data_IF_899775472055
#
_entry.id   IF_899775472055
#
_cell.length_a   1.000
_cell.length_b   1.000
_cell.length_c   1.000
_cell.angle_alpha   90.00
_cell.angle_beta   90.00
_cell.angle_gamma   90.00
#
_symmetry.space_group_name_H-M   'P 1'
#
loop_
_entity.id
_entity.type
_entity.pdbx_description
1 polymer ?
#
# COMPACT_ATOMS: atom_id res chain seq x y z
N UNK A 1 13.06 0.17 26.59
CA UNK A 1 11.78 0.89 27.15
C UNK A 1 10.70 -0.22 26.56
N UNK A 2 10.04 -0.68 27.34
CA UNK A 2 8.99 -1.36 27.41
C UNK A 2 7.61 -0.80 26.82
N UNK A 3 7.43 0.65 27.76
CA UNK A 3 6.05 1.31 27.23
C UNK A 3 6.49 2.22 25.76
N UNK A 4 7.76 1.94 25.29
CA UNK A 4 7.82 2.23 24.10
C UNK A 4 6.99 1.40 23.02
N UNK A 5 7.30 0.37 23.27
CA UNK A 5 7.41 -1.06 22.59
C UNK A 5 5.84 -1.10 22.03
N UNK A 6 4.72 -1.20 23.17
CA UNK A 6 3.33 -1.05 23.18
C UNK A 6 3.15 -0.50 22.55
N UNK A 7 3.58 0.98 22.38
CA UNK A 7 3.06 2.29 21.42
C UNK A 7 2.83 1.88 20.15
N UNK A 8 4.75 1.22 19.68
CA UNK A 8 4.89 1.19 18.24
C UNK A 8 4.15 -0.10 18.00
N UNK A 9 3.42 -1.31 18.48
CA UNK A 9 2.54 -2.44 18.03
C UNK A 9 1.45 -2.15 18.10
N UNK A 10 0.70 -1.26 19.01
CA UNK A 10 -0.78 -0.47 18.69
C UNK A 10 -0.48 0.53 17.62
N UNK A 11 0.03 1.08 17.41
CA UNK A 11 0.52 1.88 15.77
C UNK A 11 -0.24 1.01 14.63
N UNK A 12 -1.36 1.76 14.40
CA UNK A 12 -2.32 1.35 13.37
C UNK A 12 -2.17 2.05 11.88
N UNK A 13 -1.51 1.45 10.68
CA UNK A 13 -1.63 2.23 9.42
C UNK A 13 -2.62 1.69 8.52
N UNK A 14 -3.98 2.02 8.25
CA UNK A 14 -4.63 1.42 7.29
C UNK A 14 -5.76 -0.08 8.36
N UNK A 15 -5.63 -0.19 9.56
CA UNK A 15 -5.83 -1.37 10.15
C UNK A 15 -4.90 -2.20 10.37
N UNK A 16 -3.79 -1.68 9.85
CA UNK A 16 -2.58 -3.10 10.29
C UNK A 16 -1.56 -2.51 10.98
N UNK A 17 -0.84 -3.13 12.26
CA UNK A 17 0.39 -2.63 13.03
C UNK A 17 1.36 -2.63 11.88
N UNK A 18 1.95 -1.84 12.79
CA UNK A 18 3.42 -1.70 11.37
C UNK A 18 4.25 -2.63 11.32
N UNK A 19 4.56 -3.69 12.30
CA UNK A 19 5.22 -5.18 12.51
C UNK A 19 4.40 -6.40 11.94
N UNK A 20 2.95 -6.51 12.00
CA UNK A 20 2.22 -6.89 10.23
C UNK A 20 1.94 -6.70 9.58
N UNK A 21 2.38 -5.35 8.88
CA UNK A 21 2.67 -4.77 7.61
C UNK A 21 4.19 -5.25 7.15
N UNK A 22 5.10 -5.19 8.26
CA UNK A 22 6.33 -5.46 7.45
C UNK A 22 6.42 -6.65 7.37
N UNK A 23 5.72 -7.74 8.38
CA UNK A 23 5.65 -9.70 8.19
C UNK A 23 4.77 -9.70 6.77
N UNK A 24 3.76 -9.00 6.22
CA UNK A 24 2.93 -8.98 5.14
C UNK A 24 3.60 -8.98 3.88
N UNK A 25 4.45 -7.88 4.02
CA UNK A 25 5.55 -7.77 2.44
C UNK A 25 6.41 -8.57 2.47
N UNK A 26 7.00 -8.98 3.57
CA UNK A 26 7.53 -10.05 3.62
C UNK A 26 7.30 -11.33 3.00
N UNK A 27 6.31 -11.77 3.37
CA UNK A 27 5.76 -12.74 3.09
C UNK A 27 5.29 -12.62 1.55
N UNK A 28 4.99 -12.04 1.22
CA UNK A 28 4.61 -11.76 -0.33
C UNK A 28 6.00 -11.38 -1.18
N UNK A 29 7.09 -11.32 -0.72
CA UNK A 29 8.69 -11.39 -1.65
C UNK A 29 8.93 -12.46 -1.82
N UNK A 30 8.16 -13.81 -0.94
CA UNK A 30 8.74 -15.40 -0.40
C UNK A 30 9.34 -15.46 0.59
N UNK A 31 8.99 -14.90 2.02
CA UNK A 31 9.96 -15.04 2.71
C UNK A 31 9.09 -16.01 3.87
N UNK A 32 9.63 -17.16 4.07
CA UNK A 32 8.90 -18.19 4.76
C UNK A 32 9.02 -17.85 6.31
N UNK A 33 9.80 -17.28 6.69
CA UNK A 33 10.25 -17.37 8.42
C UNK A 33 10.11 -16.07 8.66
N UNK A 34 10.21 -15.36 9.65
CA UNK A 34 10.81 -14.20 10.48
C UNK A 34 10.84 -14.57 12.00
N UNK A 35 11.68 -13.89 12.37
CA UNK A 35 12.38 -13.59 14.02
C UNK A 35 11.78 -12.55 14.65
N UNK A 36 10.71 -12.75 16.31
CA UNK A 36 10.82 -11.67 16.15
C UNK A 36 10.98 -11.33 17.74
N UNK A 37 12.34 -10.22 18.38
CA UNK A 37 12.21 -10.18 19.39
C UNK A 37 11.84 -9.31 19.91
N UNK A 38 10.81 -10.03 20.51
CA UNK A 38 9.15 -9.11 21.40
C UNK A 38 8.30 -10.17 22.04
N UNK A 39 7.87 -10.05 22.95
CA UNK A 39 6.80 -10.76 23.34
C UNK A 39 5.70 -10.50 23.26
N UNK A 40 4.91 -10.19 21.79
CA UNK A 40 3.62 -9.62 21.02
C UNK A 40 2.58 -10.91 21.36
N UNK A 41 1.19 -10.39 21.73
CA UNK A 41 0.30 -11.40 21.47
C UNK A 41 -0.26 -11.70 19.65
N UNK A 42 -0.25 -13.25 19.58
CA UNK A 42 -0.11 -13.83 18.11
C UNK A 42 -1.60 -13.44 18.12
N UNK A 43 -2.39 -13.11 18.51
CA UNK A 43 -3.75 -11.99 18.02
C UNK A 43 -3.58 -10.72 17.34
N UNK A 44 -2.06 -10.22 17.02
CA UNK A 44 -1.53 -9.33 16.57
C UNK A 44 -1.72 -9.62 14.88
N UNK A 45 -1.48 -10.97 14.42
CA UNK A 45 -1.18 -11.45 13.31
C UNK A 45 -2.26 -12.26 12.15
N UNK A 46 -3.02 -11.71 12.55
CA UNK A 46 -4.34 -12.25 12.04
C UNK A 46 -4.79 -12.75 10.49
N UNK A 47 -3.74 -11.33 10.08
CA UNK A 47 -4.13 -11.25 8.56
C UNK A 47 -3.44 -12.37 7.55
N UNK A 48 -1.58 -12.39 8.60
CA UNK A 48 -0.47 -12.75 7.94
C UNK A 48 -1.22 -14.26 7.99
N UNK A 49 -2.02 -14.93 9.32
CA UNK A 49 -2.01 -16.37 9.30
C UNK A 49 -2.93 -16.56 8.24
N UNK A 50 -4.50 -15.42 8.14
CA UNK A 50 -5.27 -15.91 7.04
C UNK A 50 -4.41 -15.74 5.46
N UNK A 51 -3.67 -15.36 5.14
CA UNK A 51 -3.31 -15.25 3.98
C UNK A 51 -1.86 -15.43 3.71
N UNK A 52 -1.25 -16.05 4.39
CA UNK A 52 -0.25 -16.87 5.05
C UNK A 52 0.23 -17.98 5.39
N UNK A 53 -0.36 -18.98 5.54
CA UNK A 53 -0.75 -20.00 6.76
C UNK A 53 0.61 -20.62 6.92
N UNK A 54 1.66 -21.09 6.28
CA UNK A 54 2.94 -21.95 6.04
C UNK A 54 3.98 -20.59 6.96
N UNK A 55 3.43 -18.98 6.38
CA UNK A 55 4.55 -18.31 7.42
C UNK A 55 5.09 -18.81 8.60
N UNK A 56 5.99 -19.00 9.41
CA UNK A 56 6.60 -19.21 10.48
C UNK A 56 7.17 -17.86 11.33
N UNK A 57 6.80 -17.88 12.26
CA UNK A 57 6.99 -17.02 13.58
C UNK A 57 7.60 -17.39 14.09
N UNK A 58 9.08 -17.19 15.01
CA UNK A 58 9.78 -17.61 15.94
C UNK A 58 10.24 -16.73 17.03
N UNK A 59 9.66 -16.76 18.23
CA UNK A 59 9.43 -15.25 19.25
C UNK A 59 10.80 -15.94 20.02
N UNK A 60 11.60 -14.86 20.46
CA UNK A 60 12.86 -15.19 21.29
C UNK A 60 13.52 -13.73 21.69
N UNK A 61 13.27 -13.54 23.11
CA UNK A 61 14.13 -12.04 23.90
C UNK A 61 15.58 -12.14 23.42
N UNK A 62 16.37 -13.19 22.46
CA UNK A 62 17.63 -12.81 22.47
C UNK A 62 17.86 -12.86 21.18
N UNK A 63 18.52 -12.04 20.28
CA UNK A 63 19.44 -11.71 19.11
C UNK A 63 20.03 -12.98 18.58
N UNK A 64 20.69 -13.73 19.66
CA UNK A 64 21.90 -14.49 19.44
C UNK A 64 21.21 -15.59 18.92
N UNK A 65 19.67 -16.31 19.61
CA UNK A 65 19.07 -17.08 19.17
C UNK A 65 18.71 -16.87 16.98
N UNK A 66 18.79 -16.08 16.69
CA UNK A 66 18.55 -16.03 15.23
C UNK A 66 19.67 -15.79 14.38
N UNK A 67 20.72 -15.54 15.22
CA UNK A 67 21.92 -14.45 13.96
C UNK A 67 22.88 -15.66 13.63
N UNK A 68 23.15 -16.86 14.05
CA UNK A 68 24.01 -17.79 13.79
C UNK A 68 24.47 -18.71 12.72
N UNK A 69 23.26 -18.74 11.97
CA UNK A 69 23.31 -19.53 10.96
C UNK A 69 22.88 -19.27 9.15
N UNK A 70 22.74 -17.81 9.17
CA UNK A 70 21.98 -17.67 7.76
C UNK A 70 22.28 -15.81 7.75
N UNK A 71 22.42 -15.41 6.92
CA UNK A 71 21.95 -14.24 6.49
C UNK A 71 20.68 -13.31 7.20
N UNK A 72 20.56 -12.45 7.68
CA UNK A 72 20.15 -11.73 8.56
C UNK A 72 19.13 -10.36 8.81
N UNK A 73 18.35 -10.20 8.01
CA UNK A 73 17.62 -8.69 7.92
C UNK A 73 16.75 -8.55 9.10
N UNK A 74 17.01 -7.41 10.03
CA UNK A 74 16.47 -6.84 11.04
C UNK A 74 15.81 -5.66 10.96
N UNK A 75 14.65 -5.61 10.84
CA UNK A 75 13.80 -4.40 11.12
C UNK A 75 13.54 -3.81 12.21
N UNK A 76 13.14 -2.53 12.62
CA UNK A 76 13.17 -2.29 13.98
C UNK A 76 11.79 -1.88 13.79
N UNK A 77 10.73 -1.90 15.01
CA UNK A 77 9.59 -2.46 15.02
C UNK A 77 8.65 -0.49 14.18
N UNK A 78 9.15 -0.01 14.51
CA UNK A 78 8.96 1.91 13.95
C UNK A 78 9.17 2.09 12.51
N UNK A 79 9.45 1.40 11.89
CA UNK A 79 9.94 1.04 10.39
C UNK A 79 8.43 1.30 9.66
N UNK A 80 8.17 2.38 8.76
CA UNK A 80 7.15 2.70 7.91
C UNK A 80 7.82 2.23 6.42
N UNK A 81 7.98 0.95 5.84
CA UNK A 81 8.31 -0.02 4.50
C UNK A 81 6.88 0.22 3.45
N UNK A 82 7.54 0.31 2.55
CA UNK A 82 6.23 -0.58 1.19
C UNK A 82 6.79 -2.02 0.42
N UNK A 83 6.21 -2.01 -0.23
CA UNK A 83 6.63 -3.77 -0.77
C UNK A 83 7.96 -3.16 -1.83
N UNK A 84 7.85 -1.80 -2.71
CA UNK A 84 8.85 -1.44 -3.64
C UNK A 84 9.98 -1.47 -3.00
N UNK A 85 10.14 -0.32 -1.48
CA UNK A 85 11.71 -0.22 -0.82
C UNK A 85 12.06 -1.40 -0.38
N UNK A 86 11.04 -2.53 0.43
CA UNK A 86 11.37 -3.60 0.39
C UNK A 86 12.14 -4.10 -0.68
N UNK A 87 11.85 -4.49 -2.09
CA UNK A 87 12.55 -5.00 -3.12
C UNK A 87 13.93 -4.45 -3.54
N UNK A 88 13.69 -2.92 -3.39
CA UNK A 88 15.06 -1.76 -3.64
C UNK A 88 16.21 -2.53 -2.27
N UNK A 89 15.59 -2.56 -1.53
CA UNK A 89 16.55 -2.72 0.20
C UNK A 89 17.10 -3.87 -0.56
N UNK A 90 16.24 -5.40 -1.00
CA UNK A 90 16.72 -6.49 -0.81
C UNK A 90 17.58 -6.70 -2.22
N UNK A 91 17.61 -5.96 -3.28
CA UNK A 91 18.04 -5.94 -4.26
C UNK A 91 19.89 -5.35 -4.36
N UNK A 92 19.73 -4.39 -3.17
CA UNK A 92 20.79 -3.68 -3.02
C UNK A 92 21.79 -4.59 -2.24
N UNK A 93 20.93 -5.25 -1.45
CA UNK A 93 21.45 -6.42 -0.36
C UNK A 93 22.07 -7.56 -0.85
N UNK A 94 21.20 -7.89 -2.18
CA UNK A 94 22.62 -9.20 -2.83
C UNK A 94 23.47 -9.27 -2.93
N UNK A 95 23.85 -7.75 -3.37
CA UNK A 95 25.33 -7.50 -3.96
C UNK A 95 26.57 -6.89 -2.84
N UNK A 96 26.06 -7.16 -1.41
CA UNK A 96 26.65 -6.98 -0.80
C UNK A 96 27.34 -8.26 0.38
N UNK A 97 28.85 -7.94 0.42
CA UNK A 97 29.67 -8.97 0.98
C UNK A 97 29.95 -8.94 2.37
N UNK A 98 29.88 -7.60 2.91
CA UNK A 98 29.61 -7.26 4.33
C UNK A 98 28.28 -6.68 4.94
N UNK A 99 28.39 -6.44 6.29
CA UNK A 99 27.15 -6.41 7.37
C UNK A 99 27.23 -4.96 6.85
N UNK A 100 25.74 -4.41 6.40
CA UNK A 100 25.31 -3.34 6.22
C UNK A 100 24.30 -2.61 7.20
N UNK A 101 24.05 -0.98 6.92
CA UNK A 101 22.82 -0.56 7.43
C UNK A 101 22.36 0.23 6.56
N UNK A 102 20.98 -0.28 6.06
CA UNK A 102 20.53 0.90 5.70
C UNK A 102 19.56 2.10 6.53
N UNK A 103 20.28 3.02 5.67
CA UNK A 103 20.02 4.25 6.02
C UNK A 103 18.40 4.72 5.58
N UNK A 104 17.69 4.87 6.41
CA UNK A 104 16.11 5.75 6.07
C UNK A 104 16.58 7.45 6.36
N UNK A 105 15.49 8.44 5.89
CA UNK A 105 15.39 9.43 6.02
C UNK A 105 15.53 10.30 7.10
N UNK A 106 15.38 9.23 8.27
CA UNK A 106 15.56 10.00 9.51
C UNK A 106 16.21 8.71 10.47
N UNK A 107 17.32 8.06 10.12
CA UNK A 107 17.79 7.10 10.85
C UNK A 107 17.78 5.70 10.40
N UNK A 108 18.63 4.91 10.41
CA UNK A 108 18.25 3.59 9.57
C UNK A 108 17.47 2.75 10.73
N UNK A 109 16.30 2.47 10.05
CA UNK A 109 16.29 1.16 11.28
C UNK A 109 15.84 -0.39 10.70
N UNK A 110 16.76 -0.34 9.49
CA UNK A 110 17.29 -1.70 8.80
C UNK A 110 18.37 -2.60 8.93
N UNK A 111 18.85 -3.09 9.22
CA UNK A 111 20.38 -3.87 9.29
C UNK A 111 20.04 -5.02 8.84
N UNK A 112 21.32 -5.53 8.41
CA UNK A 112 21.79 -6.62 7.26
C UNK A 112 22.73 -6.72 7.70
N UNK A 113 22.89 -8.33 8.89
CA UNK A 113 23.63 -9.33 9.35
C UNK A 113 23.90 -10.22 8.57
N UNK A 114 25.63 -10.55 8.00
CA UNK A 114 26.27 -11.50 7.46
C UNK A 114 26.14 -12.65 8.38
N UNK A 115 26.34 -14.30 8.24
CA UNK A 115 26.17 -15.13 9.01
C UNK A 115 27.71 -15.32 9.82
N UNK A 116 28.62 -14.72 9.89
CA UNK A 116 29.72 -14.49 10.26
C UNK A 116 30.10 -12.99 10.98
N UNK A 117 28.75 -12.76 11.53
CA UNK A 117 29.50 -11.92 12.98
C UNK A 117 28.56 -12.79 14.45
N UNK A 118 30.16 -12.98 14.59
CA UNK A 118 29.72 -13.33 16.43
C UNK A 118 28.95 -12.19 17.19
N UNK A 119 28.00 -13.14 18.35
CA UNK A 119 27.45 -12.14 18.99
C UNK A 119 27.77 -13.01 20.12
N UNK A 120 28.14 -12.08 21.42
CA UNK A 120 28.56 -12.91 22.78
C UNK A 120 26.98 -13.11 23.39
N UNK A 121 26.94 -14.66 24.37
CA UNK A 121 25.73 -14.86 24.62
C UNK A 121 25.05 -13.41 25.76
N UNK A 122 23.64 -13.47 25.49
CA UNK A 122 23.01 -12.27 26.32
C UNK A 122 23.02 -11.01 25.40
N UNK A 123 23.32 -10.61 24.00
CA UNK A 123 23.07 -9.53 23.20
C UNK A 123 22.12 -8.62 23.82
N UNK A 124 21.69 -7.87 23.85
CA UNK A 124 20.68 -7.18 24.03
C UNK A 124 20.42 -5.74 22.81
N UNK A 125 18.71 -5.52 22.84
CA UNK A 125 18.53 -4.54 21.65
C UNK A 125 19.36 -3.41 21.78
N UNK A 126 19.96 -3.17 23.18
CA UNK A 126 20.98 -1.58 23.22
C UNK A 126 22.37 -2.07 22.46
N UNK A 127 22.62 -2.95 22.16
CA UNK A 127 24.10 -3.41 21.65
C UNK A 127 23.84 -3.50 20.01
N UNK A 128 22.23 -3.25 19.55
CA UNK A 128 21.86 -3.17 18.25
C UNK A 128 22.22 -1.78 17.55
N UNK A 129 22.26 -0.91 18.80
CA UNK A 129 21.97 0.48 18.08
C UNK A 129 23.52 0.69 17.97
N UNK A 130 24.58 0.38 19.07
CA UNK A 130 25.90 0.41 18.76
C UNK A 130 26.83 -0.27 17.85
N UNK A 131 26.16 -1.58 17.40
CA UNK A 131 26.22 -2.04 15.79
C UNK A 131 26.06 -1.19 14.55
N UNK A 132 24.36 -0.93 15.07
CA UNK A 132 23.97 0.18 13.75
C UNK A 132 25.17 1.90 13.41
N UNK A 133 25.69 1.96 14.64
CA UNK A 133 26.78 3.01 14.62
C UNK A 133 28.39 2.72 13.86
N UNK A 134 28.67 1.78 13.48
CA UNK A 134 30.15 0.82 13.05
C UNK A 134 29.60 0.22 11.62
N UNK A 135 28.65 -0.02 11.54
CA UNK A 135 28.24 -0.59 10.15
C UNK A 135 28.27 0.32 8.81
N UNK A 136 28.47 0.04 7.77
CA UNK A 136 28.26 0.57 7.04
C UNK A 136 27.06 1.12 6.40
N UNK A 137 26.69 2.05 6.01
CA UNK A 137 25.34 2.77 5.62
C UNK A 137 25.50 3.27 4.32
N UNK A 138 23.95 2.48 3.87
CA UNK A 138 24.00 2.79 2.67
C UNK A 138 22.39 3.15 2.25
N UNK A 139 21.96 4.03 1.85
CA UNK A 139 21.13 5.15 1.45
C UNK A 139 20.41 4.37 -0.11
N UNK A 140 18.99 3.93 -0.04
CA UNK A 140 18.45 3.43 -0.76
C UNK A 140 17.78 4.82 -1.41
N UNK A 141 17.90 4.95 -2.90
CA UNK A 141 16.96 5.55 -3.76
C UNK A 141 15.50 6.32 -3.17
N UNK A 142 14.56 5.44 -2.81
CA UNK A 142 13.72 4.96 -1.72
C UNK A 142 14.19 4.76 -0.62
N UNK A 143 14.14 5.66 0.07
CA UNK A 143 14.38 5.11 1.86
C UNK A 143 13.30 5.33 2.48
N UNK A 144 12.93 3.68 3.23
CA UNK A 144 12.02 3.96 4.20
C UNK A 144 12.09 4.80 5.34
N UNK A 145 11.11 5.11 6.11
CA UNK A 145 11.26 6.14 7.27
C UNK A 145 10.98 4.93 9.02
N UNK A 146 11.59 5.89 9.28
CA UNK A 146 11.76 5.38 11.00
C UNK A 146 10.94 6.50 11.80
N UNK A 147 10.08 6.04 12.20
CA UNK A 147 9.17 6.77 12.95
C UNK A 147 9.50 7.08 14.50
N UNK A 148 9.52 8.40 15.05
CA UNK A 148 9.94 8.60 16.37
C UNK A 148 8.99 8.58 17.02
N UNK A 149 8.80 8.13 18.65
CA UNK A 149 7.63 8.43 19.51
C UNK A 149 7.35 8.89 19.99
N UNK A 150 7.43 10.43 19.15
CA UNK A 150 6.75 11.47 18.92
C UNK A 150 5.61 11.72 17.95
N UNK A 151 6.15 10.54 17.03
CA UNK A 151 5.28 10.75 15.39
C UNK A 151 4.40 10.02 15.75
N UNK A 152 4.38 8.53 16.74
CA UNK A 152 3.60 7.60 17.21
C UNK A 152 1.86 8.55 17.40
N UNK A 153 1.07 7.90 16.44
CA UNK A 153 -0.28 8.85 16.46
C UNK A 153 -0.54 9.67 15.81
N UNK A 154 0.39 9.85 15.10
CA UNK A 154 0.63 11.14 14.12
C UNK A 154 0.00 10.60 12.79
N UNK A 155 0.30 11.42 11.93
CA UNK A 155 -0.36 11.32 10.74
C UNK A 155 0.81 10.82 9.76
N UNK A 156 2.13 10.81 10.04
CA UNK A 156 3.09 11.32 9.75
C UNK A 156 3.77 9.90 8.76
N UNK A 157 3.41 8.30 9.37
CA UNK A 157 3.38 7.37 9.27
C UNK A 157 2.68 6.87 7.46
N UNK A 158 1.45 7.60 7.80
CA UNK A 158 0.48 7.49 6.44
C UNK A 158 0.63 8.57 5.52
N UNK A 159 0.87 9.83 6.11
CA UNK A 159 1.08 10.53 4.87
C UNK A 159 2.78 10.23 3.74
N UNK A 160 3.42 9.77 4.44
CA UNK A 160 4.61 9.20 3.97
C UNK A 160 4.51 7.67 2.82
N UNK A 161 3.39 6.95 3.19
CA UNK A 161 2.66 6.24 2.56
C UNK A 161 1.59 6.17 1.37
N UNK A 162 1.17 7.48 1.55
CA UNK A 162 0.58 7.93 0.49
C UNK A 162 0.98 8.63 -0.61
N UNK A 163 2.25 9.37 0.11
CA UNK A 163 3.27 10.68 -0.96
C UNK A 163 4.28 9.06 -1.85
N UNK A 164 4.59 8.11 -1.52
CA UNK A 164 5.39 6.76 -2.32
C UNK A 164 3.99 6.81 -3.45
N UNK A 165 2.90 6.67 -2.96
CA UNK A 165 1.76 6.14 -3.98
C UNK A 165 1.83 7.05 -5.01
N UNK A 166 1.40 8.31 -4.20
CA UNK A 166 1.06 9.65 -5.67
C UNK A 166 2.59 9.68 -6.38
N UNK A 167 3.70 9.66 -6.27
CA UNK A 167 4.83 9.97 -7.00
C UNK A 167 4.75 8.60 -7.80
N UNK A 168 4.44 7.53 -7.72
CA UNK A 168 4.64 6.13 -8.53
C UNK A 168 2.87 6.59 -9.52
N UNK A 169 2.22 7.45 -9.86
CA UNK A 169 1.06 7.91 -10.85
C UNK A 169 1.73 8.07 -12.33
N UNK A 170 1.48 7.80 -13.15
CA UNK A 170 1.78 7.71 -14.61
C UNK A 170 0.81 8.56 -15.18
N UNK A 171 1.35 9.56 -15.76
CA UNK A 171 0.71 10.24 -16.73
C UNK A 171 0.10 11.82 -15.51
N UNK A 172 1.09 13.05 -16.32
CA UNK A 172 0.53 14.36 -15.80
C UNK A 172 -0.87 14.96 -15.29
N UNK A 173 -1.31 14.91 -15.74
CA UNK A 173 -3.00 15.23 -15.60
C UNK A 173 -3.63 13.94 -14.20
N UNK A 174 -3.60 12.84 -14.30
CA UNK A 174 -3.55 12.18 -12.62
C UNK A 174 -2.87 12.39 -12.08
N UNK A 175 -1.58 12.70 -12.03
CA UNK A 175 -0.73 13.30 -10.68
C UNK A 175 -1.22 14.19 -10.22
N UNK A 176 -1.47 15.28 -11.19
CA UNK A 176 -1.35 16.99 -10.60
C UNK A 176 -2.83 17.24 -10.76
N UNK A 177 -4.00 16.57 -11.05
CA UNK A 177 -5.68 16.84 -10.59
C UNK A 177 -5.73 15.54 -10.10
N UNK A 178 -6.27 14.20 -10.60
CA UNK A 178 -6.93 13.40 -9.62
C UNK A 178 -6.15 12.66 -8.04
N UNK A 179 -4.78 13.37 -8.25
CA UNK A 179 -3.99 12.57 -6.93
C UNK A 179 -4.46 13.52 -5.89
N UNK A 180 -4.93 14.65 -6.23
CA UNK A 180 -5.42 15.85 -5.30
C UNK A 180 -6.73 15.94 -4.58
N UNK A 181 -7.32 15.31 -5.75
CA UNK A 181 -8.68 14.78 -5.14
C UNK A 181 -8.80 13.57 -4.68
N UNK A 182 -8.13 12.73 -4.68
CA UNK A 182 -8.37 11.43 -4.44
C UNK A 182 -7.32 10.82 -2.99
N UNK A 183 -6.70 11.21 -3.30
CA UNK A 183 -5.36 10.85 -1.85
C UNK A 183 -6.33 11.37 -0.66
N UNK A 184 -7.27 13.05 -0.19
CA UNK A 184 -7.89 13.35 0.76
C UNK A 184 -9.04 12.31 1.46
N UNK A 185 -9.50 11.69 -0.17
CA UNK A 185 -10.33 10.81 0.13
C UNK A 185 -10.15 9.71 0.37
N UNK A 186 -9.08 9.23 0.33
CA UNK A 186 -8.28 7.69 0.36
C UNK A 186 -7.77 7.30 1.66
N UNK A 187 -7.32 8.85 2.19
CA UNK A 187 -6.83 9.30 3.69
C UNK A 187 -8.27 8.86 4.70
N UNK A 188 -9.57 9.35 4.39
CA UNK A 188 -10.51 8.80 4.92
C UNK A 188 -10.70 7.74 5.26
N UNK A 189 -11.02 6.79 3.85
CA UNK A 189 -11.48 5.58 3.37
C UNK A 189 -10.53 4.87 4.21
N UNK A 190 -9.32 4.74 5.00
CA UNK A 190 -8.16 4.11 5.05
C UNK A 190 -8.39 3.55 6.79
N UNK A 191 -8.92 4.78 7.37
CA UNK A 191 -10.07 4.78 8.55
C UNK A 191 -11.07 3.94 8.66
N UNK A 192 -11.98 3.51 7.58
CA UNK A 192 -12.74 2.90 7.82
C UNK A 192 -12.56 0.91 7.28
N UNK A 193 -13.74 0.42 7.56
CA UNK A 193 -13.56 -0.95 7.86
C UNK A 193 -13.68 -1.55 6.48
N UNK A 194 -14.15 -0.25 5.52
CA UNK A 194 -14.47 -1.01 3.87
C UNK A 194 -13.28 -1.71 3.49
N UNK A 195 -13.89 -2.75 2.56
CA UNK A 195 -12.90 -3.55 1.45
C UNK A 195 -13.02 -2.72 0.35
N UNK A 196 -11.64 -2.88 -0.66
CA UNK A 196 -11.49 -2.14 -1.33
C UNK A 196 -12.83 -2.39 -2.49
N UNK A 197 -12.72 -3.72 -2.47
CA UNK A 197 -13.60 -3.91 -3.55
C UNK A 197 -14.89 -3.58 -3.84
N UNK A 198 -15.62 -2.97 -2.49
CA UNK A 198 -16.98 -2.71 -2.13
C UNK A 198 -16.34 -0.70 -2.51
N UNK A 199 -15.50 -0.18 -3.06
CA UNK A 199 -15.06 1.03 -3.11
C UNK A 199 -15.48 0.97 -4.36
N UNK A 200 -14.76 -0.40 -5.47
CA UNK A 200 -14.80 -0.37 -6.70
C UNK A 200 -16.13 -0.68 -7.33
N UNK A 201 -17.11 -1.41 -6.82
CA UNK A 201 -18.49 -1.46 -6.90
C UNK A 201 -19.42 -0.22 -6.62
N UNK A 202 -18.76 0.49 -5.96
CA UNK A 202 -20.10 1.94 -5.20
C UNK A 202 -19.72 2.53 -6.82
N UNK A 203 -17.85 2.87 -6.81
CA UNK A 203 -17.74 3.81 -7.94
C UNK A 203 -18.03 3.20 -9.57
N UNK A 204 -17.75 1.66 -9.82
CA UNK A 204 -18.40 1.56 -10.65
C UNK A 204 -20.08 1.50 -10.83
N UNK A 205 -21.07 1.63 -10.07
CA UNK A 205 -22.08 2.48 -9.73
C UNK A 205 -22.64 3.73 -10.51
N UNK A 206 -21.63 4.31 -9.75
CA UNK A 206 -21.79 5.58 -9.68
C UNK A 206 -21.38 5.75 -11.70
N UNK A 207 -20.28 5.21 -12.48
CA UNK A 207 -19.78 5.12 -13.60
C UNK A 207 -20.43 4.85 -14.66
N UNK A 208 -21.49 3.82 -14.45
CA UNK A 208 -22.64 2.97 -15.19
C UNK A 208 -23.81 3.90 -14.82
N UNK A 209 -24.07 5.08 -14.36
CA UNK A 209 -25.25 5.59 -14.55
C UNK A 209 -25.08 6.38 -14.98
N UNK A 210 -23.85 7.07 -15.65
CA UNK A 210 -23.46 7.92 -16.88
C UNK A 210 -24.37 8.33 -18.26
N UNK A 211 -24.47 6.45 -18.01
CA UNK A 211 -25.58 5.99 -19.26
C UNK A 211 -26.50 6.91 -19.37
N UNK A 212 -27.33 6.67 -17.99
CA UNK A 212 -28.55 7.01 -18.07
C UNK A 212 -29.30 8.80 -18.45
N UNK A 213 -28.32 9.26 -18.21
CA UNK A 213 -28.24 10.80 -17.98
C UNK A 213 -27.53 11.38 -19.59
N UNK A 214 -26.74 10.07 -20.76
CA UNK A 214 -26.52 10.13 -22.27
C UNK A 214 -27.97 10.21 -22.80
N UNK A 215 -28.83 9.22 -22.41
CA UNK A 215 -29.78 8.83 -23.19
C UNK A 215 -30.91 9.86 -22.92
N UNK A 216 -31.09 10.71 -21.63
CA UNK A 216 -32.22 11.29 -21.67
C UNK A 216 -31.39 13.01 -22.07
N UNK A 217 -30.41 12.97 -23.27
CA UNK A 217 -29.57 14.38 -23.99
C UNK A 217 -29.40 15.21 -22.27
N UNK A 218 -29.09 14.84 -21.71
CA UNK A 218 -28.03 15.62 -20.31
C UNK A 218 -26.59 15.17 -20.28
N UNK A 219 -25.87 15.49 -21.39
CA UNK A 219 -24.62 15.19 -21.78
C UNK A 219 -23.41 15.45 -20.94
N UNK A 220 -23.87 16.72 -20.69
CA UNK A 220 -22.74 17.53 -19.57
C UNK A 220 -22.89 16.65 -18.29
N UNK A 221 -23.93 16.78 -17.66
CA UNK A 221 -24.26 15.78 -16.10
C UNK A 221 -23.79 14.28 -16.34
N UNK A 222 -24.06 13.47 -17.35
CA UNK A 222 -23.24 12.39 -17.86
C UNK A 222 -21.61 12.07 -18.30
N UNK A 223 -21.16 13.05 -18.31
CA UNK A 223 -19.62 13.53 -18.32
C UNK A 223 -19.19 13.59 -17.15
N UNK A 224 -20.00 14.82 -16.33
CA UNK A 224 -19.27 15.41 -14.84
C UNK A 224 -19.47 13.71 -13.96
N UNK A 225 -20.72 13.06 -14.08
CA UNK A 225 -20.76 11.74 -13.64
C UNK A 225 -19.47 11.04 -13.73
N UNK A 226 -19.18 10.34 -14.84
CA UNK A 226 -18.06 9.65 -15.72
C UNK A 226 -16.78 10.09 -15.15
N UNK A 227 -16.63 11.20 -15.16
CA UNK A 227 -15.60 11.84 -14.62
C UNK A 227 -14.97 12.52 -12.74
N UNK A 228 -16.30 12.58 -12.36
CA UNK A 228 -16.10 12.13 -11.04
C UNK A 228 -15.73 10.37 -10.79
N UNK A 229 -16.27 9.40 -11.16
CA UNK A 229 -16.53 8.29 -11.38
C UNK A 229 -14.76 7.98 -11.44
N UNK A 230 -14.08 8.48 -12.28
CA UNK A 230 -12.82 8.07 -12.69
C UNK A 230 -11.67 8.88 -11.68
N UNK A 231 -12.43 9.70 -11.20
CA UNK A 231 -11.31 10.14 -9.79
C UNK A 231 -11.42 9.69 -8.48
N UNK A 232 -12.75 8.87 -8.54
CA UNK A 232 -13.06 8.40 -7.42
C UNK A 232 -12.29 6.71 -7.83
N UNK A 233 -12.37 6.10 -8.14
CA UNK A 233 -11.68 4.87 -9.26
C UNK A 233 -10.85 4.92 -8.72
N UNK A 234 -9.58 6.11 -8.61
CA UNK A 234 -8.58 5.74 -7.58
C UNK A 234 -7.92 5.57 -6.32
N UNK A 235 -9.56 5.84 -5.43
CA UNK A 235 -9.27 5.89 -4.37
C UNK A 235 -9.33 4.24 -3.70
N UNK A 236 -9.85 2.96 -4.22
CA UNK A 236 -10.00 1.64 -3.89
C UNK A 236 -8.19 1.46 -4.19
N UNK A 237 -7.52 1.74 -5.39
CA UNK A 237 -6.56 0.90 -5.71
C UNK A 237 -5.36 1.58 -4.57
N UNK A 238 -5.48 2.81 -3.84
CA UNK A 238 -5.08 3.57 -2.99
C UNK A 238 -5.20 3.29 -1.90
N UNK A 239 -6.96 3.01 -1.29
CA UNK A 239 -6.49 1.99 0.03
C UNK A 239 -6.28 0.73 -0.12
N UNK A 240 -6.39 0.15 -1.42
CA UNK A 240 -5.86 -1.20 -1.44
C UNK A 240 -4.58 -1.82 -1.04
N UNK A 241 -3.61 -0.78 -1.39
CA UNK A 241 -2.35 -0.80 -1.52
C UNK A 241 -1.36 -0.42 -0.12
N UNK A 242 -2.43 0.69 0.59
CA UNK A 242 -2.47 1.47 1.84
C UNK A 242 -2.62 0.12 2.96
N UNK A 243 -4.07 -0.52 3.11
CA UNK A 243 -4.16 -1.59 3.46
C UNK A 243 -3.62 -2.82 3.24
N UNK A 244 -2.90 -3.33 2.46
CA UNK A 244 -1.99 -4.43 1.67
C UNK A 244 -3.30 -5.55 1.52
N UNK A 245 -4.45 -5.33 0.56
CA UNK A 245 -5.62 -5.79 0.10
C UNK A 245 -5.65 -5.99 -1.24
N UNK A 246 -4.17 -5.54 -2.03
CA UNK A 246 -4.80 -5.68 -3.60
C UNK A 246 -4.24 -7.42 -3.86
N UNK A 247 -5.35 -7.67 -4.94
CA UNK A 247 -5.49 -8.73 -5.54
C UNK A 247 -5.88 -9.13 -6.72
N UNK A 248 -5.53 -9.88 -7.34
CA UNK A 248 -5.77 -10.01 -9.10
C UNK A 248 -7.16 -10.14 -9.01
N UNK A 249 -8.62 -10.77 -8.12
CA UNK A 249 -9.19 -10.28 -8.73
C UNK A 249 -9.89 -8.88 -8.70
N UNK A 250 -9.16 -8.29 -7.37
CA UNK A 250 -9.90 -7.02 -7.46
C UNK A 250 -9.80 -5.98 -8.99
N UNK A 251 -8.28 -6.79 -9.35
CA UNK A 251 -7.68 -5.80 -10.51
C UNK A 251 -9.03 -5.79 -11.37
N UNK A 252 -9.16 -7.09 -11.81
CA UNK A 252 -10.12 -7.86 -12.61
C UNK A 252 -11.31 -7.16 -12.79
N UNK A 253 -12.22 -6.77 -11.75
CA UNK A 253 -13.03 -6.15 -11.03
C UNK A 253 -13.51 -4.96 -11.44
N UNK A 254 -12.25 -3.86 -10.71
CA UNK A 254 -11.89 -3.35 -11.44
C UNK A 254 -12.09 -2.48 -12.50
N UNK A 255 -11.29 -3.52 -13.67
CA UNK A 255 -11.19 -3.22 -14.92
C UNK A 255 -12.71 -3.59 -15.69
N UNK A 256 -13.53 -4.44 -15.38
CA UNK A 256 -14.64 -4.55 -15.82
C UNK A 256 -15.61 -3.55 -15.87
N UNK A 257 -15.65 -3.16 -14.30
CA UNK A 257 -16.98 -2.07 -14.12
C UNK A 257 -16.24 -0.57 -15.28
N UNK A 258 -15.25 -0.58 -15.40
CA UNK A 258 -14.48 0.72 -15.75
C UNK A 258 -15.00 0.39 -17.61
N UNK A 259 -14.84 -0.66 -18.35
CA UNK A 259 -15.84 -1.43 -19.25
C UNK A 259 -17.10 -1.66 -19.33
N UNK A 260 -17.33 -1.52 -18.55
CA UNK A 260 -19.39 -1.47 -18.15
C UNK A 260 -19.85 -0.43 -18.13
N UNK A 261 -18.75 0.78 -17.53
CA UNK A 261 -19.10 2.53 -17.64
C UNK A 261 -18.76 2.65 -19.00
N UNK A 262 -17.54 2.63 -19.68
CA UNK A 262 -17.74 2.72 -21.07
C UNK A 262 -18.71 2.49 -21.95
N UNK A 263 -19.59 1.56 -22.15
CA UNK A 263 -20.61 0.48 -22.67
C UNK A 263 -21.68 1.27 -22.20
N UNK A 264 -21.73 1.88 -20.94
CA UNK A 264 -23.31 2.36 -20.66
C UNK A 264 -23.24 3.76 -21.31
N UNK A 265 -22.20 4.27 -21.53
CA UNK A 265 -21.47 5.93 -21.88
C UNK A 265 -22.37 5.25 -23.53
N UNK A 266 -21.95 4.81 -24.56
CA UNK A 266 -22.09 4.71 -25.52
C UNK A 266 -23.50 4.11 -25.89
N UNK A 267 -23.95 3.00 -25.25
CA UNK A 267 -25.44 2.44 -24.93
C UNK A 267 -26.22 4.04 -24.76
N UNK A 268 -25.88 5.00 -23.80
CA UNK A 268 -26.26 5.96 -23.49
C UNK A 268 -26.79 7.24 -24.98
N UNK A 269 -25.83 6.94 -25.41
CA UNK A 269 -25.18 7.80 -26.60
C UNK A 269 -26.21 7.62 -27.87
N UNK A 270 -26.07 6.28 -28.02
CA UNK A 270 -26.50 5.54 -29.16
C UNK A 270 -28.09 5.45 -28.78
N UNK A 271 -29.27 5.82 -27.61
CA UNK A 271 -30.10 5.73 -27.31
C UNK A 271 -30.97 6.87 -27.46
N UNK A 272 -29.79 7.95 -27.08
CA UNK A 272 -30.27 9.16 -27.23
C UNK A 272 -30.27 10.00 -28.92
N UNK A 273 -29.50 9.51 -29.84
CA UNK A 273 -29.21 9.88 -31.35
C UNK A 273 -30.39 9.00 -32.18
N UNK A 274 -30.95 7.86 -31.76
CA UNK A 274 -31.87 7.48 -32.09
C UNK A 274 -33.22 7.92 -31.70
N UNK A 275 -33.05 8.93 -30.71
CA UNK A 275 -34.76 9.00 -30.14
C UNK A 275 -34.86 10.57 -30.91
N UNK A 276 -36.20 10.41 -31.88
CA UNK A 276 -36.55 12.12 -32.77
C UNK A 276 -36.79 13.21 -32.00
N UNK A 277 -37.05 13.15 -30.67
CA UNK A 277 -37.52 14.18 -29.62
C UNK A 277 -36.18 14.83 -29.67
N UNK A 278 -35.14 14.16 -29.68
CA UNK A 278 -33.81 15.29 -29.53
C UNK A 278 -32.95 15.35 -30.79
N UNK A 279 -33.22 14.48 -31.99
CA UNK A 279 -32.45 14.61 -32.83
C UNK A 279 -33.57 14.35 -33.85
N UNK A 280 -34.30 15.06 -34.33
CA UNK A 280 -35.10 15.46 -35.90
C UNK A 280 -34.43 14.38 -37.10
N UNK A 281 -33.14 14.66 -37.41
CA UNK A 281 -32.58 13.95 -38.24
C UNK A 281 -32.65 12.77 -38.31
N UNK A 282 -33.38 12.34 -38.80
CA UNK A 282 -33.03 10.20 -38.59
C UNK A 282 -32.53 9.40 -40.21
N UNK A 283 -31.84 8.74 -40.71
CA UNK A 283 -31.11 9.04 -41.40
C UNK A 283 -32.20 8.85 -43.39
N UNK A 284 -33.35 8.77 -42.97
CA UNK A 284 -34.20 9.17 -43.84
C UNK A 284 -34.42 10.63 -44.61
N UNK A 285 -33.99 11.51 -43.87
CA UNK A 285 -34.00 12.87 -44.06
C UNK A 285 -32.61 13.93 -44.68
N UNK A 286 -32.08 12.46 -44.93
CA UNK A 286 -30.38 13.19 -45.86
C UNK A 286 -30.81 12.47 -47.26
N UNK A 287 -32.05 13.82 -47.84
CA UNK A 287 -31.55 13.27 -49.26
C UNK A 287 -30.21 14.09 -49.42
N UNK A 288 -29.67 13.18 -50.65
CA UNK A 288 -28.56 13.60 -51.21
C UNK A 288 -29.47 14.41 -52.26
#
# INVERSE_FOLDING_TARGET
DSENLDLFINEKIGGLSLTERILLILASEGFSNAGLIADIPEISFKRLKKKYPDFKIHQSKNISDFVNKEDILIFQNNVVINKKQLQSTLDIIKNQKESTTIRGDKNSGILFLKKNISFSDGTNYSDLNSLNATLRKIEPKDSPIKLSTSEIGSNTGRDFLFDHISKNVSGWFSKTINSKISIPISKVLIKTSLHPNVITFIVGLIGISCGIFYAINMPFIGALILQTATILDRCDGEVARIKLRESKFGQWFDTALDQLSYFSMFLGISICMNNPKFFPFTADNIIF
#
